data_IF_701997975604
#
_entry.id   IF_701997975604
#
_cell.length_a   1.000
_cell.length_b   1.000
_cell.length_c   1.000
_cell.angle_alpha   90.00
_cell.angle_beta   90.00
_cell.angle_gamma   90.00
#
_symmetry.space_group_name_H-M   'P 1'
#
loop_
_entity.id
_entity.type
_entity.pdbx_description
1 polymer ?
#
# COMPACT_ATOMS: atom_id res chain seq x y z
N UNK A 1 -44.08 5.09 -3.13
CA UNK A 1 -45.63 5.59 -3.18
C UNK A 1 -45.69 6.92 -3.64
N UNK A 2 -46.29 7.29 -5.13
CA UNK A 2 -46.53 8.84 -5.36
C UNK A 2 -48.12 8.78 -5.33
N UNK A 3 -48.34 10.20 -4.52
CA UNK A 3 -49.81 10.93 -4.50
C UNK A 3 -49.76 11.85 -5.88
N UNK A 4 -51.14 11.55 -6.61
CA UNK A 4 -51.03 12.45 -7.15
C UNK A 4 -52.41 13.44 -6.61
N UNK A 5 -52.33 14.80 -7.04
CA UNK A 5 -53.47 15.50 -6.03
C UNK A 5 -53.64 16.65 -7.20
N UNK A 6 -54.89 17.86 -7.39
CA UNK A 6 -55.22 18.65 -8.02
C UNK A 6 -55.25 20.02 -7.04
N UNK A 7 -54.77 20.70 -7.62
CA UNK A 7 -54.50 22.10 -7.18
C UNK A 7 -55.79 22.92 -6.80
N UNK A 8 -56.84 22.26 -7.60
CA UNK A 8 -58.18 23.12 -7.65
C UNK A 8 -58.74 22.95 -6.53
N UNK A 9 -59.27 24.17 -6.44
CA UNK A 9 -60.58 24.17 -5.15
C UNK A 9 -61.83 23.33 -4.87
N UNK A 10 -62.42 22.67 -6.24
CA UNK A 10 -63.22 21.95 -6.67
C UNK A 10 -62.44 20.48 -5.62
N UNK A 11 -61.38 20.16 -5.69
CA UNK A 11 -61.03 18.92 -5.77
C UNK A 11 -60.65 18.85 -4.04
N UNK A 12 -60.70 19.70 -3.33
CA UNK A 12 -60.22 19.96 -2.16
C UNK A 12 -60.47 18.67 -1.13
N UNK A 13 -61.61 18.21 -1.23
CA UNK A 13 -61.95 17.12 -0.46
C UNK A 13 -60.81 16.21 -0.88
N UNK A 14 -61.29 15.26 -1.91
CA UNK A 14 -60.30 14.52 -2.61
C UNK A 14 -58.82 14.97 -2.79
N UNK A 15 -57.94 15.44 -2.77
CA UNK A 15 -57.02 16.51 -2.18
C UNK A 15 -56.59 15.74 -0.93
N UNK A 16 -57.53 16.34 0.27
CA UNK A 16 -57.33 16.33 1.66
C UNK A 16 -57.35 14.67 1.93
N UNK A 17 -58.00 13.54 1.56
CA UNK A 17 -58.20 12.46 1.83
C UNK A 17 -57.17 11.56 0.85
N UNK A 18 -56.44 11.76 -0.60
CA UNK A 18 -55.11 11.77 -1.11
C UNK A 18 -53.81 11.70 -0.06
N UNK A 19 -54.03 13.14 0.40
CA UNK A 19 -52.96 13.21 1.82
C UNK A 19 -53.38 12.57 2.96
N UNK A 20 -54.32 12.30 3.51
CA UNK A 20 -54.17 11.66 4.54
C UNK A 20 -54.07 10.33 4.60
N UNK A 21 -54.41 9.82 3.52
CA UNK A 21 -53.65 8.50 3.06
C UNK A 21 -52.07 8.50 2.73
N UNK A 22 -51.59 9.02 2.10
CA UNK A 22 -49.90 8.90 1.83
C UNK A 22 -49.51 9.17 3.28
N UNK A 23 -49.97 9.91 4.09
CA UNK A 23 -49.27 10.32 5.51
C UNK A 23 -49.61 8.98 6.37
N UNK A 24 -50.65 8.41 6.10
CA UNK A 24 -51.00 6.67 6.73
C UNK A 24 -49.43 6.04 6.07
N UNK A 25 -49.39 5.76 4.72
CA UNK A 25 -48.50 5.18 4.19
C UNK A 25 -47.27 5.47 4.20
N UNK A 26 -46.91 6.71 4.47
CA UNK A 26 -45.38 6.79 5.18
C UNK A 26 -45.09 6.42 6.45
N UNK A 27 -46.18 5.90 7.17
CA UNK A 27 -45.91 5.25 8.58
C UNK A 27 -45.67 3.81 8.39
N UNK A 28 -46.21 2.87 7.56
CA UNK A 28 -45.70 2.02 7.53
C UNK A 28 -44.20 1.33 6.90
N UNK A 29 -43.64 1.10 8.22
CA UNK A 29 -42.29 0.04 8.40
C UNK A 29 -42.11 -1.50 7.69
N UNK A 30 -41.93 -1.35 6.72
CA UNK A 30 -41.19 -3.08 5.94
C UNK A 30 -40.22 -3.39 6.29
N UNK A 31 -39.73 -4.51 7.21
CA UNK A 31 -38.70 -4.77 7.17
C UNK A 31 -38.14 -5.60 5.79
N UNK A 32 -37.21 -4.94 5.53
CA UNK A 32 -36.88 -5.69 3.86
C UNK A 32 -35.66 -6.51 3.90
N UNK A 33 -35.87 -7.90 3.82
CA UNK A 33 -35.11 -8.64 4.12
C UNK A 33 -34.59 -9.29 2.18
N UNK A 34 -33.29 -9.18 2.42
CA UNK A 34 -32.37 -10.24 0.74
C UNK A 34 -32.94 -10.83 0.21
N UNK A 35 -33.71 -11.56 -0.61
CA UNK A 35 -34.68 -12.31 -1.49
C UNK A 35 -33.14 -13.47 -1.40
N UNK A 36 -32.82 -14.29 -0.54
CA UNK A 36 -31.88 -15.33 -1.06
C UNK A 36 -32.90 -16.58 -0.71
N UNK A 37 -32.39 -17.38 -1.84
CA UNK A 37 -33.20 -18.61 -1.33
C UNK A 37 -32.62 -19.82 -0.18
N UNK A 38 -33.23 -20.27 0.67
CA UNK A 38 -32.91 -20.96 1.70
C UNK A 38 -31.56 -21.93 1.26
N UNK A 39 -31.24 -22.95 0.31
CA UNK A 39 -30.18 -23.24 -0.12
C UNK A 39 -28.98 -21.92 -0.01
N UNK A 40 -29.03 -21.41 -0.99
CA UNK A 40 -28.05 -20.37 -1.16
C UNK A 40 -27.35 -19.96 0.03
N UNK A 41 -28.36 -19.78 0.72
CA UNK A 41 -27.99 -18.91 2.69
C UNK A 41 -27.33 -19.78 3.45
N UNK A 42 -28.05 -21.37 2.92
CA UNK A 42 -26.89 -22.52 3.76
C UNK A 42 -25.91 -22.56 3.35
N UNK A 43 -25.25 -22.42 1.73
CA UNK A 43 -24.20 -22.77 1.41
C UNK A 43 -23.46 -21.43 1.37
N UNK A 44 -23.66 -19.95 1.70
CA UNK A 44 -23.13 -19.14 2.27
C UNK A 44 -22.21 -19.15 3.55
N UNK A 45 -23.37 -19.74 4.00
CA UNK A 45 -23.06 -19.90 5.46
C UNK A 45 -22.18 -21.17 5.75
N UNK A 46 -22.23 -21.98 5.00
CA UNK A 46 -21.37 -23.15 5.17
C UNK A 46 -19.86 -22.86 4.87
N UNK A 47 -19.78 -22.14 3.51
CA UNK A 47 -18.74 -21.74 3.12
C UNK A 47 -17.93 -20.79 4.02
N UNK A 48 -18.67 -20.06 4.59
CA UNK A 48 -17.98 -18.77 5.46
C UNK A 48 -17.38 -19.73 6.83
N UNK A 49 -18.50 -20.52 6.79
CA UNK A 49 -17.62 -21.72 8.20
C UNK A 49 -16.21 -22.29 8.00
N UNK A 50 -16.53 -23.13 6.79
CA UNK A 50 -15.53 -23.77 6.09
C UNK A 50 -14.05 -22.80 5.88
N UNK A 51 -14.12 -21.63 5.38
CA UNK A 51 -13.23 -20.71 5.58
C UNK A 51 -12.80 -20.46 7.08
N UNK A 52 -13.43 -20.19 8.10
CA UNK A 52 -12.77 -19.98 9.76
C UNK A 52 -12.24 -20.78 9.98
N UNK A 53 -12.75 -22.26 9.70
CA UNK A 53 -12.38 -23.36 10.24
C UNK A 53 -10.81 -23.91 9.39
N UNK A 54 -10.97 -23.15 8.51
CA UNK A 54 -9.59 -23.60 7.79
C UNK A 54 -8.33 -22.84 8.06
N UNK A 55 -8.92 -21.33 8.54
CA UNK A 55 -7.77 -20.57 9.06
C UNK A 55 -7.50 -20.55 10.29
N UNK A 56 -8.79 -21.36 11.14
CA UNK A 56 -7.93 -21.52 12.55
C UNK A 56 -6.86 -23.05 12.48
N UNK A 57 -7.59 -24.02 11.54
CA UNK A 57 -6.59 -25.37 11.69
C UNK A 57 -4.93 -24.58 10.74
N UNK A 58 -5.25 -23.60 9.87
CA UNK A 58 -3.71 -22.69 9.37
C UNK A 58 -2.92 -22.64 10.65
N UNK A 59 -4.04 -21.40 11.77
CA UNK A 59 -3.07 -21.47 12.56
C UNK A 59 -2.55 -21.99 13.70
N UNK A 60 -3.50 -23.55 13.67
CA UNK A 60 -2.98 -24.46 14.52
C UNK A 60 -1.78 -25.17 14.15
N UNK A 61 -1.56 -25.34 12.85
CA UNK A 61 -0.05 -26.06 11.79
C UNK A 61 0.81 -24.91 12.07
N UNK A 62 1.15 -23.72 11.88
CA UNK A 62 1.84 -22.78 12.04
C UNK A 62 2.43 -22.42 13.38
N UNK A 63 1.75 -23.00 14.05
CA UNK A 63 1.84 -23.04 15.79
C UNK A 63 1.29 -21.60 16.54
N UNK A 64 0.75 -21.05 15.97
CA UNK A 64 0.46 -19.69 15.95
C UNK A 64 -0.92 -20.08 17.68
N UNK A 65 -1.52 -20.69 17.12
CA UNK A 65 -2.41 -21.44 17.98
C UNK A 65 -2.19 -22.48 18.70
N UNK A 66 -2.43 -22.51 20.23
CA UNK A 66 -2.14 -24.08 20.91
C UNK A 66 -3.55 -24.13 21.81
N UNK A 67 -3.93 -25.63 22.07
CA UNK A 67 -4.35 -25.86 23.10
C UNK A 67 -3.91 -26.65 24.23
N UNK A 68 -3.70 -26.18 24.94
CA UNK A 68 -3.70 -26.18 26.59
C UNK A 68 -4.54 -27.36 27.35
N UNK A 69 -3.29 -27.82 28.63
CA UNK A 69 -3.44 -29.43 29.10
C UNK A 69 -5.02 -29.23 29.22
N UNK A 70 -5.79 -27.82 29.90
CA UNK A 70 -7.51 -27.92 30.03
C UNK A 70 -8.12 -27.50 29.19
N UNK A 71 -7.74 -27.87 27.82
CA UNK A 71 -8.33 -27.95 26.61
C UNK A 71 -8.75 -26.19 26.03
N UNK A 72 -8.35 -25.29 26.56
CA UNK A 72 -8.02 -24.12 26.81
C UNK A 72 -7.38 -23.34 25.22
N UNK A 73 -8.06 -22.51 24.16
CA UNK A 73 -7.14 -22.21 23.02
C UNK A 73 -6.52 -21.03 23.71
N UNK A 74 -4.90 -21.10 23.56
CA UNK A 74 -4.35 -19.90 23.45
C UNK A 74 -3.56 -19.61 22.37
N UNK A 75 -2.88 -18.36 22.39
CA UNK A 75 -2.17 -17.83 21.45
C UNK A 75 -0.49 -18.28 21.91
N UNK A 76 0.07 -18.88 21.57
CA UNK A 76 1.51 -19.05 21.21
C UNK A 76 2.35 -17.92 21.76
N UNK A 77 3.09 -17.58 23.13
CA UNK A 77 3.84 -16.56 23.18
C UNK A 77 4.73 -16.49 22.18
N UNK A 78 5.89 -17.76 22.15
CA UNK A 78 6.44 -17.85 21.33
C UNK A 78 6.17 -17.35 19.96
N UNK A 79 5.39 -18.17 19.29
CA UNK A 79 5.00 -17.18 18.31
C UNK A 79 4.73 -15.94 17.90
N UNK A 80 4.02 -15.11 18.70
CA UNK A 80 4.17 -13.85 18.80
C UNK A 80 5.26 -12.79 19.58
N UNK A 81 6.07 -13.71 20.20
CA UNK A 81 7.39 -12.32 20.32
C UNK A 81 8.23 -13.12 18.91
N UNK A 82 8.10 -13.99 18.01
CA UNK A 82 8.95 -14.38 16.87
C UNK A 82 7.86 -13.25 15.68
N UNK A 83 7.23 -13.03 15.62
CA UNK A 83 6.38 -12.09 14.64
C UNK A 83 7.20 -10.81 15.18
N UNK A 84 7.02 -10.38 16.39
CA UNK A 84 7.78 -8.81 16.95
C UNK A 84 9.15 -8.78 16.53
N UNK A 85 9.80 -9.70 16.70
CA UNK A 85 11.00 -9.61 16.49
C UNK A 85 11.55 -9.65 14.87
N UNK A 86 10.72 -10.44 14.32
CA UNK A 86 10.66 -10.68 12.50
C UNK A 86 10.52 -9.28 12.64
N UNK A 87 9.66 -8.67 12.84
CA UNK A 87 9.17 -7.14 12.27
C UNK A 87 10.32 -6.36 12.86
N UNK A 88 10.84 -6.15 13.57
CA UNK A 88 11.96 -5.63 14.34
C UNK A 88 12.75 -5.63 13.34
N UNK A 89 13.53 -6.65 12.85
CA UNK A 89 14.34 -6.86 11.99
C UNK A 89 14.06 -6.94 10.85
N UNK A 90 13.12 -6.66 10.28
CA UNK A 90 12.51 -5.98 8.76
C UNK A 90 12.69 -4.79 8.56
N UNK A 91 12.10 -3.93 10.08
CA UNK A 91 12.32 -2.22 10.11
C UNK A 91 14.65 -1.91 10.06
N UNK A 92 14.83 -2.82 10.60
CA UNK A 92 16.66 -2.71 10.63
C UNK A 92 16.82 -3.00 9.70
N UNK A 93 16.33 -3.82 8.53
CA UNK A 93 17.01 -4.09 7.22
C UNK A 93 16.91 -3.43 6.39
N UNK A 94 15.43 -2.42 6.55
CA UNK A 94 15.04 -0.94 6.11
C UNK A 94 16.59 0.19 6.23
N UNK A 95 16.38 0.10 7.75
CA UNK A 95 17.17 1.33 8.34
C UNK A 95 18.55 1.31 7.73
N UNK A 96 18.89 -0.14 7.60
CA UNK A 96 20.53 -0.40 7.01
C UNK A 96 20.76 0.18 5.80
N UNK A 97 19.29 -0.36 4.87
CA UNK A 97 19.17 -0.13 3.54
C UNK A 97 19.43 1.18 2.97
N UNK A 98 18.79 1.80 3.85
CA UNK A 98 18.63 3.93 3.37
C UNK A 98 19.82 4.18 4.23
N UNK A 99 20.51 3.83 4.92
CA UNK A 99 22.24 4.57 5.57
C UNK A 99 23.32 3.71 4.21
N UNK A 100 22.75 2.78 3.96
CA UNK A 100 23.99 2.22 2.71
C UNK A 100 23.88 3.12 1.68
N UNK A 101 22.53 3.43 1.59
CA UNK A 101 22.23 4.39 0.22
C UNK A 101 22.68 5.75 0.11
N UNK A 102 22.43 6.48 1.24
CA UNK A 102 23.27 7.63 1.90
C UNK A 102 25.09 7.33 1.86
N UNK A 103 25.47 6.89 2.02
CA UNK A 103 27.06 6.07 1.81
C UNK A 103 27.20 6.25 0.86
N UNK A 104 26.65 5.70 -0.45
CA UNK A 104 26.90 6.16 -1.51
C UNK A 104 26.93 6.91 -2.13
N UNK A 105 25.91 7.69 -1.78
CA UNK A 105 25.60 9.04 -2.25
C UNK A 105 26.73 10.16 -2.15
N UNK A 106 27.48 9.90 -0.51
CA UNK A 106 28.56 10.85 0.06
C UNK A 106 29.82 10.17 -0.85
N UNK A 107 29.94 9.23 -1.41
CA UNK A 107 31.15 8.56 -2.05
C UNK A 107 30.77 8.79 -3.28
N UNK A 108 29.88 9.37 -3.72
CA UNK A 108 29.83 9.93 -5.40
C UNK A 108 30.22 11.12 -5.27
N UNK A 109 29.74 12.33 -4.63
CA UNK A 109 29.78 13.69 -4.56
C UNK A 109 31.06 13.67 -4.33
N UNK A 110 32.28 12.98 -2.67
CA UNK A 110 33.42 13.08 -2.73
C UNK A 110 34.26 12.42 -4.25
N UNK A 111 34.16 11.62 -5.35
CA UNK A 111 34.82 11.46 -6.01
C UNK A 111 34.46 12.14 -7.10
N UNK A 112 33.46 13.71 -7.13
CA UNK A 112 32.78 14.13 -8.04
C UNK A 112 33.59 15.62 -7.53
N UNK A 113 34.03 16.00 -6.26
CA UNK A 113 34.18 17.25 -5.60
C UNK A 113 36.07 16.69 -6.15
N UNK A 114 36.56 15.88 -5.64
CA UNK A 114 37.96 15.44 -6.16
C UNK A 114 38.34 15.62 -7.32
N UNK A 115 37.45 14.95 -8.80
CA UNK A 115 37.18 15.25 -9.98
C UNK A 115 37.22 17.05 -10.73
N UNK A 116 36.59 17.57 -9.40
CA UNK A 116 36.34 18.85 -10.25
C UNK A 116 37.75 19.87 -9.00
N UNK A 117 38.48 19.67 -8.21
CA UNK A 117 39.56 20.16 -7.55
C UNK A 117 40.91 19.17 -8.58
N UNK A 118 41.04 18.16 -8.94
CA UNK A 118 41.67 18.42 -10.22
C UNK A 118 41.67 18.78 -11.61
N UNK A 119 40.45 18.68 -11.87
CA UNK A 119 40.15 19.74 -12.86
C UNK A 119 40.37 21.24 -13.00
N UNK A 120 40.26 21.73 -11.65
CA UNK A 120 40.13 23.10 -10.99
C UNK A 120 41.35 23.31 -11.20
N UNK A 121 42.76 22.61 -10.56
CA UNK A 121 44.01 22.65 -10.68
C UNK A 121 44.67 22.74 -11.97
N UNK A 122 44.37 21.52 -12.86
CA UNK A 122 44.60 21.54 -14.45
C UNK A 122 44.36 23.11 -14.95
N UNK A 123 43.00 23.62 -14.59
CA UNK A 123 42.96 25.13 -15.34
C UNK A 123 43.34 26.28 -14.92
N UNK A 124 44.22 26.03 -13.30
CA UNK A 124 45.00 27.26 -12.91
C UNK A 124 46.49 26.96 -13.54
N UNK A 125 46.70 25.83 -13.51
CA UNK A 125 48.28 25.69 -14.51
C UNK A 125 47.74 25.86 -15.97
N UNK A 126 46.92 26.18 -15.95
CA UNK A 126 46.44 26.56 -17.62
C UNK A 126 47.38 27.25 -17.98
N UNK A 127 47.79 28.62 -17.50
CA UNK A 127 47.91 29.94 -18.02
C UNK A 127 49.99 29.60 -18.45
N UNK A 128 50.37 27.94 -18.49
CA UNK A 128 51.82 27.30 -18.90
C UNK A 128 51.28 26.37 -19.63
N UNK A 129 50.05 25.33 -19.66
CA UNK A 129 49.71 24.27 -20.38
C UNK A 129 49.17 24.27 -21.64
N UNK A 130 48.99 25.51 -22.55
CA UNK A 130 48.27 25.20 -23.89
C UNK A 130 49.41 24.60 -24.44
N UNK A 131 51.34 24.77 -24.36
CA UNK A 131 51.97 24.25 -25.18
C UNK A 131 51.94 22.74 -25.06
N UNK A 132 52.07 22.31 -23.95
CA UNK A 132 52.34 21.20 -23.43
C UNK A 132 50.61 20.30 -24.02
N UNK A 133 49.38 20.41 -23.85
CA UNK A 133 48.51 20.16 -23.95
C UNK A 133 48.47 20.42 -25.60
N UNK A 134 48.74 21.00 -26.51
CA UNK A 134 49.22 21.16 -27.76
C UNK A 134 50.09 20.01 -28.46
N UNK A 135 51.39 19.85 -27.53
CA UNK A 135 51.99 18.41 -27.69
C UNK A 135 51.48 17.45 -27.42
N UNK A 136 50.90 16.74 -26.27
CA UNK A 136 50.22 16.24 -25.79
C UNK A 136 49.35 15.17 -27.04
N UNK A 137 48.30 16.52 -27.77
CA UNK A 137 47.51 16.44 -28.87
C UNK A 137 48.42 15.62 -30.06
N UNK A 138 49.16 16.56 -30.39
CA UNK A 138 49.93 16.19 -31.81
C UNK A 138 50.55 14.47 -31.23
N UNK A 139 51.21 14.39 -29.68
CA UNK A 139 51.89 12.64 -29.98
C UNK A 139 50.36 12.21 -29.88
N UNK A 140 49.22 12.41 -29.45
CA UNK A 140 47.96 11.05 -29.73
C UNK A 140 47.58 10.86 -31.12
N UNK A 141 47.93 12.11 -31.63
CA UNK A 141 47.35 11.98 -33.22
C UNK A 141 48.73 11.36 -34.02
N UNK A 142 49.74 11.50 -33.69
CA UNK A 142 50.84 10.47 -34.50
C UNK A 142 50.70 9.23 -33.73
N UNK A 143 50.34 8.65 -33.12
CA UNK A 143 50.04 7.45 -32.51
C UNK A 143 48.61 7.27 -33.11
N UNK A 144 47.79 7.49 -33.42
CA UNK A 144 46.53 7.10 -34.04
C UNK A 144 46.94 7.02 -36.24
N UNK A 145 47.82 8.14 -36.25
CA UNK A 145 48.14 7.48 -37.66
C UNK A 145 49.75 6.38 -37.99
N UNK A 146 49.94 6.12 -36.74
CA UNK A 146 51.06 5.16 -37.22
C UNK A 146 50.10 3.44 -36.37
N UNK A 147 48.58 3.54 -36.23
CA UNK A 147 48.16 2.64 -36.45
C UNK A 147 47.39 2.17 -37.54
#
# INVERSE_FOLDING_TARGET
MIACISPSDRDFMETLNTLKYANRARNIKNKVVVNQDKASQQISALRTEIARLQMELMEYRTGKRIVSEDGLESINDMYHENSMLQMENQNLRVRVKAMQETIDAQRARLTQILSDQANNALAKAGEGSEEIGNMIQNYIKEIEDLR
#
